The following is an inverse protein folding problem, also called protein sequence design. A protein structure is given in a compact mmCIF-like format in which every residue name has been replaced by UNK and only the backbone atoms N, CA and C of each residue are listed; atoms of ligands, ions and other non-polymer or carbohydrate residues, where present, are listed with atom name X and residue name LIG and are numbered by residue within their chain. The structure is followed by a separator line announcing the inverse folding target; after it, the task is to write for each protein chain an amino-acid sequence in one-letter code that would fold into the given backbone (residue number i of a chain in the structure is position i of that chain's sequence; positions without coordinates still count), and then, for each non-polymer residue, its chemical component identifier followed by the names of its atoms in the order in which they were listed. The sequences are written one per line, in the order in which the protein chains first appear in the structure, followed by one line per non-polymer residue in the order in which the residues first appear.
data_IF_509790824976
#
_entry.id   IF_509790824976
#
_cell.length_a   1.000
_cell.length_b   1.000
_cell.length_c   1.000
_cell.angle_alpha   90.00
_cell.angle_beta   90.00
_cell.angle_gamma   90.00
#
_symmetry.space_group_name_H-M   'P 1'
#
loop_
_entity.id
_entity.type
_entity.pdbx_description
1 polymer ?
#
# COMPACT_ATOMS: atom_id res chain seq x y z
N UNK A 1 8.66 7.07 1.04
CA UNK A 1 7.36 7.92 1.89
C UNK A 1 8.50 9.16 2.71
N UNK A 2 8.13 10.12 2.41
CA UNK A 2 8.47 11.10 2.81
C UNK A 2 8.16 12.59 4.13
N UNK A 3 8.92 13.19 5.09
CA UNK A 3 8.10 13.96 6.17
C UNK A 3 8.19 14.90 5.73
N UNK A 4 7.11 15.48 6.37
CA UNK A 4 6.45 16.97 6.04
C UNK A 4 6.21 17.50 7.82
N UNK A 5 6.83 18.54 8.62
CA UNK A 5 6.78 18.73 9.58
C UNK A 5 6.56 17.68 10.88
N UNK A 6 7.18 16.93 10.90
CA UNK A 6 7.79 14.92 11.41
C UNK A 6 6.67 14.24 11.42
N UNK A 7 5.86 14.18 10.51
CA UNK A 7 4.55 13.17 9.99
C UNK A 7 4.85 12.80 8.46
N UNK A 8 4.62 11.75 8.26
CA UNK A 8 4.81 10.79 7.19
C UNK A 8 3.50 11.10 5.94
N UNK A 9 4.35 12.07 5.13
CA UNK A 9 3.65 12.76 3.67
C UNK A 9 3.81 11.69 2.63
N UNK A 10 2.99 11.71 1.62
CA UNK A 10 2.98 11.62 0.24
C UNK A 10 3.85 12.45 -1.01
N UNK A 11 5.02 12.24 -1.75
CA UNK A 11 5.19 13.11 -2.48
C UNK A 11 4.19 13.61 -3.34
N UNK A 12 4.78 15.23 -3.49
CA UNK A 12 3.87 16.05 -4.46
C UNK A 12 4.58 16.31 -5.99
N UNK A 13 5.66 16.21 -6.09
CA UNK A 13 6.81 15.70 -7.27
C UNK A 13 7.67 15.12 -7.37
N UNK A 14 8.08 14.85 -8.61
CA UNK A 14 8.94 14.02 -9.23
C UNK A 14 10.19 14.09 -8.25
N UNK A 15 10.61 14.99 -7.89
CA UNK A 15 11.84 15.26 -6.84
C UNK A 15 12.10 14.66 -5.89
N UNK A 16 10.78 15.10 -4.82
CA UNK A 16 10.90 14.14 -3.87
C UNK A 16 10.01 12.78 -4.08
N UNK A 17 9.89 12.45 -4.94
CA UNK A 17 9.72 10.81 -5.06
C UNK A 17 10.76 10.14 -4.98
N UNK A 18 10.65 9.32 -4.02
CA UNK A 18 11.82 7.52 -4.10
C UNK A 18 11.38 6.53 -3.51
N UNK A 19 11.82 5.60 -4.32
CA UNK A 19 11.73 4.15 -3.66
C UNK A 19 12.49 3.86 -3.28
N UNK A 20 11.74 2.96 -1.84
CA UNK A 20 12.77 2.61 -0.62
C UNK A 20 14.04 1.84 -1.41
N UNK A 21 15.19 1.69 -1.02
CA UNK A 21 16.21 0.64 -1.27
C UNK A 21 15.79 -0.55 -1.03
N UNK A 22 16.23 -1.53 -1.86
CA UNK A 22 15.88 -3.30 -1.77
C UNK A 22 14.39 -3.86 -1.84
N UNK A 23 13.53 -2.66 -2.07
CA UNK A 23 12.08 -3.11 -2.34
C UNK A 23 11.84 -3.93 -3.69
N UNK A 24 12.52 -4.30 -4.74
CA UNK A 24 12.66 -5.00 -6.17
C UNK A 24 12.64 -6.24 -6.09
N UNK A 25 13.24 -6.65 -4.95
CA UNK A 25 13.56 -8.20 -5.51
C UNK A 25 13.14 -9.21 -4.29
N UNK A 26 12.47 -8.38 -3.00
CA UNK A 26 11.17 -9.14 -2.30
C UNK A 26 10.18 -9.42 -3.26
N UNK A 27 9.53 -8.21 -3.88
CA UNK A 27 8.49 -8.14 -4.72
C UNK A 27 8.58 -9.53 -6.32
N UNK A 28 9.96 -9.05 -6.63
CA UNK A 28 9.98 -10.10 -7.80
C UNK A 28 9.59 -11.63 -6.96
N UNK A 29 10.06 -11.87 -5.88
CA UNK A 29 10.20 -13.02 -5.38
C UNK A 29 8.25 -13.23 -5.06
N UNK A 30 8.28 -12.88 -4.53
CA UNK A 30 6.60 -12.62 -4.32
C UNK A 30 6.04 -13.18 -5.67
N UNK A 31 6.02 -12.39 -7.11
CA UNK A 31 5.66 -12.51 -8.48
C UNK A 31 6.38 -13.96 -8.73
N UNK A 32 7.35 -14.52 -8.61
CA UNK A 32 7.96 -15.57 -9.22
C UNK A 32 7.08 -16.76 -8.81
N UNK A 33 6.19 -16.77 -7.64
CA UNK A 33 5.33 -17.90 -7.13
C UNK A 33 4.01 -17.68 -7.62
N UNK A 34 3.75 -16.81 -8.13
CA UNK A 34 1.97 -16.42 -9.22
C UNK A 34 1.56 -15.42 -8.24
N UNK A 35 2.11 -14.93 -7.16
CA UNK A 35 1.02 -13.52 -6.41
C UNK A 35 1.06 -12.34 -7.39
N UNK A 36 0.14 -11.58 -7.06
CA UNK A 36 -0.17 -10.52 -8.29
C UNK A 36 -0.33 -9.44 -7.39
N UNK A 37 0.43 -8.16 -7.92
CA UNK A 37 0.56 -7.29 -6.69
C UNK A 37 0.15 -5.85 -7.25
N UNK A 38 -0.60 -5.49 -6.36
CA UNK A 38 -0.93 -4.17 -6.31
C UNK A 38 -0.63 -2.90 -5.39
N UNK A 39 -1.47 -1.50 -5.44
CA UNK A 39 -0.62 -0.55 -4.66
C UNK A 39 -1.77 -0.23 -4.17
N UNK A 40 -2.73 0.25 -2.84
CA UNK A 40 -4.00 1.05 -2.68
C UNK A 40 -3.10 2.14 -1.83
N UNK A 41 -3.16 3.60 -2.32
CA UNK A 41 -3.29 5.04 -1.37
C UNK A 41 -3.58 5.80 -1.45
N UNK A 42 -4.09 6.57 -0.19
CA UNK A 42 -4.63 7.55 0.19
C UNK A 42 -3.90 8.74 -0.22
N UNK A 43 -3.93 9.49 -0.71
CA UNK A 43 -3.81 10.45 -1.86
C UNK A 43 -4.60 11.91 -1.45
N UNK A 44 -5.02 12.62 -0.40
CA UNK A 44 -5.50 13.33 0.24
C UNK A 44 -5.07 14.86 -0.15
N UNK A 45 -3.97 14.75 -0.67
CA UNK A 45 -3.36 15.84 -1.22
C UNK A 45 -4.16 16.37 -2.69
N UNK A 46 -4.37 15.59 -3.40
CA UNK A 46 -5.34 15.84 -4.36
C UNK A 46 -7.10 16.59 -4.39
N UNK A 47 -7.49 16.30 -3.23
CA UNK A 47 -8.42 16.70 -2.49
C UNK A 47 -8.51 18.27 -2.39
N UNK A 48 -7.07 18.56 -1.43
CA UNK A 48 -6.36 19.81 -0.83
C UNK A 48 -5.72 20.72 -1.91
N UNK A 49 -5.87 20.50 -3.24
CA UNK A 49 -5.26 21.25 -3.82
C UNK A 49 -3.57 21.57 -4.02
N UNK A 50 -2.96 20.49 -2.90
CA UNK A 50 -1.68 20.45 -3.17
C UNK A 50 -0.61 19.81 -4.07
N UNK A 51 -1.53 18.65 -4.95
CA UNK A 51 -0.92 17.75 -5.95
C UNK A 51 -2.04 17.28 -6.51
N UNK A 52 -1.73 17.96 -8.53
CA UNK A 52 -2.72 17.94 -8.97
C UNK A 52 -2.57 16.18 -9.29
N UNK A 53 -3.79 15.92 -10.51
CA UNK A 53 -3.97 14.54 -10.75
C UNK A 53 -2.39 14.16 -11.86
N UNK A 54 -2.13 14.65 -12.56
CA UNK A 54 -0.88 14.57 -13.95
C UNK A 54 0.38 14.35 -12.83
N UNK A 55 0.26 14.80 -12.18
CA UNK A 55 1.75 14.86 -10.98
C UNK A 55 1.53 13.34 -11.03
N UNK A 56 0.43 13.05 -9.89
CA UNK A 56 -0.11 12.23 -9.35
C UNK A 56 0.51 10.66 -10.73
N UNK A 57 -0.22 10.75 -11.34
CA UNK A 57 0.06 9.92 -12.31
C UNK A 57 1.16 9.94 -13.27
N UNK A 58 2.08 10.60 -12.91
CA UNK A 58 3.89 10.41 -13.50
C UNK A 58 4.42 9.81 -12.47
N UNK A 59 4.03 9.81 -11.60
CA UNK A 59 4.83 9.37 -9.69
C UNK A 59 4.12 7.91 -9.94
N UNK A 60 2.74 7.62 -10.11
CA UNK A 60 2.23 6.36 -10.25
C UNK A 60 2.85 5.45 -11.03
N UNK A 61 3.39 6.01 -12.29
CA UNK A 61 3.75 5.43 -13.47
C UNK A 61 5.51 5.45 -12.98
N UNK A 62 5.99 5.74 -12.60
CA UNK A 62 7.17 5.70 -12.32
C UNK A 62 7.48 4.31 -11.36
N UNK A 63 6.27 4.39 -10.25
CA UNK A 63 6.46 3.28 -9.70
C UNK A 63 6.15 1.69 -10.57
N UNK A 64 4.96 2.05 -11.80
CA UNK A 64 4.52 0.44 -12.48
C UNK A 64 6.07 0.39 -13.58
N UNK A 65 6.36 1.39 -13.71
CA UNK A 65 7.85 0.90 -14.56
C UNK A 65 8.91 -0.31 -14.11
N UNK A 66 8.86 0.61 -12.71
CA UNK A 66 10.31 0.12 -12.02
C UNK A 66 9.94 -1.20 -11.00
N UNK A 67 8.36 -1.58 -10.58
CA UNK A 67 7.74 -2.31 -10.01
C UNK A 67 7.19 -3.45 -10.34
N UNK A 68 6.97 -4.48 -9.65
CA UNK A 68 5.66 -5.70 -10.59
C UNK A 68 4.54 -5.52 -10.57
N UNK A 69 4.66 -4.09 -10.17
CA UNK A 69 3.03 -3.66 -9.50
C UNK A 69 1.89 -3.75 -10.81
N UNK A 70 0.45 -4.55 -10.88
CA UNK A 70 0.18 -4.92 -11.90
C UNK A 70 -1.08 -3.37 -12.11
N UNK A 71 -1.48 -3.06 -10.56
CA UNK A 71 -2.39 -1.57 -10.39
C UNK A 71 -2.07 -1.25 -8.95
N UNK A 72 -2.34 0.70 -9.49
CA UNK A 72 -2.32 1.46 -8.33
C UNK A 72 -3.70 2.10 -8.30
N UNK A 73 -4.57 1.19 -6.95
CA UNK A 73 -5.88 2.13 -6.70
C UNK A 73 -5.32 3.49 -5.66
N UNK A 74 -6.03 4.60 -6.22
CA UNK A 74 -5.99 5.78 -5.45
C UNK A 74 -7.48 5.97 -4.74
N UNK A 75 -7.35 6.80 -3.03
CA UNK A 75 -8.18 7.73 -3.51
C UNK A 75 -7.92 8.67 -3.10
N UNK A 76 -8.21 10.15 -3.89
CA UNK A 76 -8.08 11.23 -3.74
C UNK A 76 -8.58 11.89 -2.26
N UNK A 77 -9.47 11.64 -1.72
CA UNK A 77 -10.78 12.42 -0.85
C UNK A 77 -9.60 12.46 0.76
N UNK A 78 -10.24 13.28 1.17
CA UNK A 78 -10.06 13.57 3.23
C UNK A 78 -10.87 12.76 3.53
N UNK A 79 -10.76 12.90 5.18
CA UNK A 79 -11.36 12.52 5.74
C UNK A 79 -13.03 12.99 5.58
N UNK A 80 -13.28 13.89 5.83
CA UNK A 80 -14.23 14.91 5.51
C UNK A 80 -15.43 14.57 4.17
N UNK A 81 -14.92 13.57 3.26
CA UNK A 81 -15.57 13.38 2.29
C UNK A 81 -16.05 12.46 2.27
N UNK A 82 -16.01 11.60 3.28
CA UNK A 82 -16.67 10.38 3.61
C UNK A 82 -16.79 9.06 2.96
N UNK A 83 -16.31 9.34 1.89
CA UNK A 83 -15.93 7.90 0.91
C UNK A 83 -15.69 6.73 1.32
N UNK A 84 -15.79 5.90 0.24
CA UNK A 84 -16.21 4.54 0.64
C UNK A 84 -14.59 4.06 0.45
N UNK A 85 -13.89 4.30 -0.42
CA UNK A 85 -12.64 4.33 -1.04
C UNK A 85 -10.84 4.31 -0.07
N UNK A 86 -11.56 5.39 0.71
CA UNK A 86 -10.20 5.54 1.78
C UNK A 86 -10.03 4.92 2.98
N UNK A 87 -8.65 3.89 3.23
CA UNK A 87 -8.31 3.44 4.48
C UNK A 87 -8.49 4.48 5.39
N UNK A 88 -9.13 3.79 6.69
CA UNK A 88 -9.48 2.10 7.24
C UNK A 88 -10.66 1.38 6.30
N UNK A 89 -11.44 2.08 5.73
CA UNK A 89 -12.34 1.63 4.83
C UNK A 89 -11.58 0.61 3.91
N UNK A 90 -12.39 -0.27 2.91
CA UNK A 90 -11.74 -1.11 2.51
C UNK A 90 -12.15 -1.20 0.67
N UNK A 91 -12.59 -0.22 0.91
CA UNK A 91 -13.13 -0.19 -0.76
C UNK A 91 -12.21 0.30 -1.98
N UNK A 92 -10.61 0.39 -1.74
CA UNK A 92 -10.12 0.58 -2.48
C UNK A 92 -9.48 -1.41 -2.88
N UNK A 93 -9.47 -2.17 -1.84
CA UNK A 93 -9.56 -3.34 -1.88
C UNK A 93 -10.30 -4.09 -2.44
N UNK A 94 -11.36 -3.81 -2.35
CA UNK A 94 -12.81 -4.30 -3.03
C UNK A 94 -13.05 -3.73 -4.28
N UNK A 95 -12.44 -2.95 -4.69
CA UNK A 95 -12.02 -2.37 -5.67
C UNK A 95 -11.66 -2.76 -7.18
N UNK A 96 -10.28 -3.09 -6.23
CA UNK A 96 -9.25 -4.25 -7.17
C UNK A 96 -9.32 -5.75 -7.08
N UNK A 97 -10.54 -6.17 -6.04
CA UNK A 97 -10.73 -7.56 -6.01
C UNK A 97 -11.26 -7.89 -7.16
N UNK A 98 -12.77 -7.30 -7.14
CA UNK A 98 -13.61 -6.73 -7.90
C UNK A 98 -12.87 -7.06 -9.25
N UNK A 99 -12.04 -6.00 -9.91
CA UNK A 99 -11.51 -5.69 -10.88
C UNK A 99 -10.69 -7.42 -11.61
N UNK A 100 -9.89 -7.54 -10.78
CA UNK A 100 -9.02 -8.36 -11.10
C UNK A 100 -9.21 -9.91 -10.60
N UNK A 101 -10.16 -10.05 -9.90
CA UNK A 101 -10.69 -11.53 -9.99
C UNK A 101 -10.38 -12.05 -8.70
N UNK A 102 -9.68 -11.12 -7.60
CA UNK A 102 -8.74 -11.82 -6.54
C UNK A 102 -9.90 -11.98 -5.30
N UNK A 103 -9.32 -13.14 -4.60
CA UNK A 103 -9.77 -13.65 -3.14
C UNK A 103 -8.94 -12.95 -2.42
N UNK A 104 -9.58 -12.08 -1.77
CA UNK A 104 -9.30 -11.13 -0.51
C UNK A 104 -8.95 -11.64 0.70
N UNK A 105 -9.50 -13.34 1.26
CA UNK A 105 -9.32 -13.99 2.45
C UNK A 105 -8.08 -14.85 2.03
N UNK A 106 -7.62 -14.55 0.92
CA UNK A 106 -6.60 -15.02 0.27
C UNK A 106 -5.05 -14.62 -0.09
N UNK A 107 -5.12 -12.91 0.75
CA UNK A 107 -4.37 -11.92 0.11
C UNK A 107 -3.89 -11.39 1.58
N UNK A 108 -2.41 -10.43 1.11
CA UNK A 108 -2.03 -9.93 2.25
C UNK A 108 -2.00 -8.51 2.20
N UNK A 109 -1.93 -7.54 2.97
CA UNK A 109 -1.90 -6.49 3.03
C UNK A 109 -0.70 -5.43 3.63
N UNK A 110 0.54 -5.82 3.80
CA UNK A 110 1.45 -4.62 3.70
C UNK A 110 1.39 -3.11 3.62
N UNK A 111 1.39 -3.09 4.91
CA UNK A 111 1.37 -1.47 5.11
C UNK A 111 2.31 -0.46 5.95
N UNK A 112 2.15 0.68 6.30
CA UNK A 112 3.10 1.31 7.93
C UNK A 112 2.14 2.12 8.98
N UNK A 113 0.64 1.85 8.42
CA UNK A 113 -0.30 2.39 9.42
C UNK A 113 -1.37 1.74 9.57
N UNK A 114 -1.71 1.78 11.06
CA UNK A 114 -3.07 1.65 11.58
C UNK A 114 -4.28 1.47 10.40
N UNK A 115 -4.68 2.62 9.50
CA UNK A 115 -5.53 2.72 8.84
C UNK A 115 -5.42 1.19 7.20
N UNK A 116 -3.66 1.26 6.89
CA UNK A 116 -3.36 -0.15 6.17
C UNK A 116 -4.51 -1.20 6.67
N UNK A 117 -3.93 -1.30 8.10
CA UNK A 117 -4.27 -3.21 8.92
C UNK A 117 -5.61 -2.99 9.13
N UNK A 118 -6.30 -1.79 9.24
CA UNK A 118 -7.72 -1.98 9.22
C UNK A 118 -8.55 -1.91 8.14
N UNK A 119 -8.45 -1.60 6.84
CA UNK A 119 -8.28 -1.68 6.01
C UNK A 119 -8.41 -3.38 5.40
N UNK A 120 -7.14 -3.73 5.93
CA UNK A 120 -6.71 -5.59 5.87
C UNK A 120 -8.13 -6.38 6.19
N UNK A 121 -8.16 -6.19 7.50
CA UNK A 121 -8.92 -6.54 8.21
C UNK A 121 -10.44 -6.32 7.96
N UNK A 122 -10.75 -5.46 7.80
CA UNK A 122 -12.36 -4.94 6.81
C UNK A 122 -12.47 -5.98 5.59
N UNK A 123 -12.02 -5.87 5.36
CA UNK A 123 -11.68 -6.74 3.37
C UNK A 123 -11.47 -8.28 3.75
N UNK A 124 -11.18 -8.72 5.05
CA UNK A 124 -10.63 -10.40 5.23
C UNK A 124 -9.40 -10.70 4.90
N UNK A 125 -8.25 -9.42 4.42
CA UNK A 125 -6.96 -10.06 4.03
C UNK A 125 -6.46 -10.03 5.45
N UNK A 126 -5.24 -10.67 5.54
CA UNK A 126 -4.06 -10.76 6.77
C UNK A 126 -2.89 -9.44 6.45
N UNK A 127 -2.98 -8.53 7.40
CA UNK A 127 -2.66 -7.77 7.84
C UNK A 127 -1.15 -7.90 8.40
N UNK A 128 0.10 -7.41 7.60
CA UNK A 128 0.94 -7.41 7.58
C UNK A 128 1.28 -5.72 7.68
N UNK A 129 2.47 -5.69 8.92
CA UNK A 129 2.51 -3.98 9.23
C UNK A 129 4.36 -4.01 9.30
N UNK A 130 4.77 -2.74 8.20
CA UNK A 130 6.09 -2.76 8.48
C UNK A 130 6.52 -1.76 10.07
N UNK A 131 7.43 -2.39 10.76
CA UNK A 131 7.61 -1.81 11.59
C UNK A 131 8.35 -0.53 11.73
N UNK A 132 7.34 1.06 12.24
CA UNK A 132 8.27 2.44 12.28
C UNK A 132 8.14 2.92 13.55
N UNK A 133 8.70 4.00 13.80
CA UNK A 133 8.63 4.41 15.25
C UNK A 133 7.27 5.09 15.69
N UNK A 134 6.61 5.68 14.38
CA UNK A 134 5.65 6.19 14.55
C UNK A 134 4.47 5.13 14.65
N UNK A 135 4.34 3.68 14.44
CA UNK A 135 3.28 2.34 14.18
C UNK A 135 3.17 1.43 15.46
N UNK A 136 4.60 1.61 16.27
CA UNK A 136 4.74 0.85 17.42
C UNK A 136 3.53 0.29 18.66
N UNK A 137 1.92 0.95 18.44
CA UNK A 137 0.85 0.45 19.10
C UNK A 137 0.18 0.16 18.21
N UNK A 138 0.01 0.03 16.64
CA UNK A 138 -0.66 -0.52 15.80
C UNK A 138 -0.33 -1.99 15.63
N UNK A 139 -2.32 -2.36 15.75
CA UNK A 139 -2.14 -4.09 15.86
C UNK A 139 -2.10 -4.31 14.42
N UNK A 140 -1.76 -5.45 14.58
CA UNK A 140 -1.49 -6.62 12.95
C UNK A 140 -1.67 -7.29 13.13
N UNK A 141 -1.71 -8.46 12.01
CA UNK A 141 -1.68 -10.11 12.02
C UNK A 141 0.35 -10.34 12.31
N UNK A 142 0.96 -9.76 11.66
CA UNK A 142 1.92 -9.90 11.45
C UNK A 142 2.79 -8.38 11.86
N UNK A 143 3.78 -8.40 12.36
CA UNK A 143 4.89 -6.88 12.25
C UNK A 143 6.28 -7.44 11.36
N UNK A 144 6.76 -6.85 11.04
CA UNK A 144 8.37 -7.53 10.37
C UNK A 144 8.87 -5.61 10.33
N UNK A 145 10.26 -6.00 10.03
CA UNK A 145 11.21 -4.69 9.68
C UNK A 145 11.03 -3.94 8.54
N UNK A 146 11.11 -5.06 7.29
CA UNK A 146 11.09 -4.73 6.24
C UNK A 146 10.28 -5.62 5.15
N UNK A 147 10.08 -5.38 3.64
CA UNK A 147 9.77 -5.73 2.69
C UNK A 147 10.73 -6.94 2.54
N UNK A 148 11.09 -7.22 2.86
CA UNK A 148 12.02 -8.48 2.80
C UNK A 148 11.77 -9.50 3.51
N UNK A 149 11.02 -9.23 4.66
CA UNK A 149 10.82 -9.80 5.71
C UNK A 149 9.29 -10.14 5.85
N UNK A 150 8.66 -9.49 5.06
CA UNK A 150 7.29 -9.86 4.47
C UNK A 150 7.13 -10.77 3.70
N UNK A 151 7.81 -10.73 2.84
CA UNK A 151 8.53 -11.47 1.69
C UNK A 151 8.17 -12.96 1.98
N UNK A 152 9.58 -13.20 3.17
CA UNK A 152 9.53 -14.36 3.73
C UNK A 152 8.46 -15.05 4.31
N UNK A 153 8.11 -13.89 5.25
CA UNK A 153 7.12 -14.81 5.56
C UNK A 153 5.51 -14.97 4.92
N UNK A 154 5.21 -14.38 3.96
CA UNK A 154 4.27 -14.49 2.87
C UNK A 154 4.84 -16.05 2.25
N UNK A 155 5.87 -15.77 1.69
CA UNK A 155 6.44 -17.25 1.14
C UNK A 155 6.46 -18.29 2.16
N UNK A 156 6.54 -18.19 3.38
CA UNK A 156 6.69 -19.60 4.15
C UNK A 156 5.19 -19.75 4.65
N UNK A 157 3.88 -19.37 4.25
CA UNK A 157 2.99 -19.33 4.61
C UNK A 157 2.20 -20.51 3.09
N UNK A 158 2.72 -20.16 2.45
CA UNK A 158 2.19 -20.96 1.14
C UNK A 158 2.60 -22.29 0.68
N UNK A 159 4.12 -22.36 1.48
CA UNK A 159 4.18 -23.72 1.29
C UNK A 159 4.18 -24.64 2.70
N UNK A 160 3.22 -24.56 3.46
CA UNK A 160 2.34 -25.25 4.55
C UNK A 160 1.39 -25.80 3.61
#
# INVERSE_FOLDING_TARGET
MIFRRGKPASPRSLSEFQLEPDIDAPLQRLQAVGLRLFVITNQPDIARGLLDTQMLNRINRQVMTRLPIEAIEVCPHEDRNDCRCRKPKPGMLTTVANRAGIELGESFVIGDSWRDMQAARAAGCAAIILDRAYNRNDDADYRVANLGEAARLILGTLTR
#
